data_IF_719205560688
#
_entry.id   IF_719205560688
#
_cell.length_a   1.000
_cell.length_b   1.000
_cell.length_c   1.000
_cell.angle_alpha   90.00
_cell.angle_beta   90.00
_cell.angle_gamma   90.00
#
_symmetry.space_group_name_H-M   'P 1'
#
loop_
_entity.id
_entity.type
_entity.pdbx_description
1 polymer ?
#
# COMPACT_ATOMS: atom_id res chain seq x y z
N UNK A 1 7.42 8.03 -3.83
CA UNK A 1 6.05 8.37 -2.83
C UNK A 1 5.51 7.65 -2.31
N UNK A 2 5.33 7.66 -1.58
CA UNK A 2 4.18 6.34 -0.27
C UNK A 2 3.07 6.80 -0.62
N UNK A 3 2.32 6.24 -1.28
CA UNK A 3 0.78 6.30 -1.54
C UNK A 3 0.26 5.51 -0.16
N UNK A 4 0.68 4.90 0.30
CA UNK A 4 -0.05 4.05 1.25
C UNK A 4 1.38 3.16 2.54
N UNK A 5 -0.23 3.32 3.88
CA UNK A 5 0.87 3.28 5.17
C UNK A 5 -0.16 1.87 5.65
N UNK A 6 -1.02 1.23 5.07
CA UNK A 6 -2.21 0.55 5.92
C UNK A 6 -2.18 -1.00 4.71
N UNK A 7 -1.73 -1.90 5.15
CA UNK A 7 -1.78 -3.26 4.88
C UNK A 7 -2.63 -4.18 5.56
N UNK A 8 -4.32 -4.13 4.72
CA UNK A 8 -5.31 -5.02 5.63
C UNK A 8 -5.22 -6.44 5.54
N UNK A 9 -5.56 -7.10 6.84
CA UNK A 9 -6.01 -8.73 6.63
C UNK A 9 -5.86 -9.26 4.96
N UNK A 10 -6.99 -9.24 4.85
CA UNK A 10 -7.16 -9.18 3.02
C UNK A 10 -6.17 -9.46 2.16
N UNK A 11 -5.26 -8.43 2.17
CA UNK A 11 -3.54 -8.50 1.64
C UNK A 11 -2.86 -9.33 2.30
N UNK A 12 -2.49 -9.39 3.44
CA UNK A 12 -2.11 -9.93 4.22
C UNK A 12 -1.74 -11.65 4.52
N UNK A 13 -3.06 -12.21 4.15
CA UNK A 13 -3.87 -13.01 3.82
C UNK A 13 -3.16 -14.13 2.30
N UNK A 14 -3.03 -12.68 1.25
CA UNK A 14 -2.17 -13.11 0.03
C UNK A 14 -0.80 -12.82 0.17
N UNK A 15 0.09 -12.23 0.72
CA UNK A 15 1.66 -12.19 1.23
C UNK A 15 1.66 -13.36 2.07
N UNK A 16 0.72 -14.12 2.98
CA UNK A 16 1.26 -15.55 3.39
C UNK A 16 1.18 -16.63 2.43
N UNK A 17 0.18 -16.23 1.62
CA UNK A 17 -0.05 -17.69 0.91
C UNK A 17 1.31 -17.27 -0.32
N UNK A 18 1.87 -16.31 -0.37
CA UNK A 18 2.99 -15.74 -1.36
C UNK A 18 4.46 -16.31 -0.42
N UNK A 19 4.11 -16.64 1.00
CA UNK A 19 5.52 -16.27 1.70
C UNK A 19 6.43 -15.28 2.09
N UNK A 20 5.90 -14.33 2.18
CA UNK A 20 6.33 -12.98 2.18
C UNK A 20 5.88 -11.74 3.25
N UNK A 21 4.74 -12.56 4.18
CA UNK A 21 3.87 -11.73 5.23
C UNK A 21 5.31 -11.39 5.78
N UNK A 22 5.76 -12.85 6.55
CA UNK A 22 6.87 -12.51 7.80
C UNK A 22 7.77 -11.54 7.21
N UNK A 23 8.60 -11.34 6.23
CA UNK A 23 9.23 -10.53 5.82
C UNK A 23 8.99 -9.16 5.83
N UNK A 24 7.41 -9.09 5.57
CA UNK A 24 7.16 -7.36 5.39
C UNK A 24 7.01 -6.96 6.86
N UNK A 25 6.19 -8.23 7.88
CA UNK A 25 6.50 -7.59 9.41
C UNK A 25 7.08 -7.67 9.97
N UNK A 26 8.84 -7.53 9.20
CA UNK A 26 9.59 -7.53 10.01
C UNK A 26 10.08 -5.71 9.63
N UNK A 27 9.79 -5.19 8.53
CA UNK A 27 9.86 -4.03 7.94
C UNK A 27 8.99 -3.36 8.51
N UNK A 28 7.89 -3.53 9.41
CA UNK A 28 6.26 -2.50 9.94
C UNK A 28 6.65 -1.80 10.74
N UNK A 29 5.77 -1.31 11.29
CA UNK A 29 5.50 -0.90 12.81
C UNK A 29 5.25 -2.23 13.39
N UNK A 30 6.46 -2.02 14.75
CA UNK A 30 6.26 -3.11 15.77
C UNK A 30 4.90 -3.84 16.26
N UNK A 31 5.17 -4.78 16.54
CA UNK A 31 3.29 -5.13 16.92
C UNK A 31 2.42 -5.41 18.27
N UNK A 32 3.70 -4.82 19.04
CA UNK A 32 2.96 -4.07 19.96
C UNK A 32 2.41 -2.75 20.17
N UNK A 33 2.67 -2.24 19.04
CA UNK A 33 2.47 -0.55 19.14
C UNK A 33 1.33 -0.44 18.53
N UNK A 34 -0.26 -0.10 19.10
CA UNK A 34 -1.11 0.21 18.65
C UNK A 34 -1.34 1.01 17.90
N UNK A 35 -2.30 1.38 16.57
CA UNK A 35 -2.81 2.19 16.32
C UNK A 35 -4.14 3.20 15.70
N UNK A 36 -3.77 3.94 17.20
CA UNK A 36 -4.93 4.79 17.84
C UNK A 36 -4.87 6.15 17.10
N UNK A 37 -6.07 6.55 16.74
CA UNK A 37 -6.24 7.83 15.88
C UNK A 37 -6.66 8.67 16.93
N UNK A 38 -6.19 10.11 17.55
CA UNK A 38 -6.44 11.27 18.37
C UNK A 38 -7.04 12.37 17.65
N UNK A 39 -8.08 12.43 17.81
CA UNK A 39 -8.57 13.44 17.10
C UNK A 39 -7.96 15.30 18.49
N UNK A 40 -7.24 16.09 18.04
CA UNK A 40 -6.84 17.39 18.81
C UNK A 40 -7.39 18.72 18.02
N UNK A 41 -7.68 19.51 18.84
CA UNK A 41 -7.70 20.86 18.39
C UNK A 41 -6.60 21.62 18.06
N UNK A 42 -5.07 20.84 18.56
CA UNK A 42 -3.95 21.82 17.91
C UNK A 42 -3.08 20.73 19.04
N UNK A 43 -1.91 20.63 18.29
CA UNK A 43 -0.71 19.55 19.17
C UNK A 43 -0.03 20.61 20.08
N UNK A 44 -0.50 21.59 20.01
CA UNK A 44 0.87 22.52 21.13
C UNK A 44 -0.76 22.21 22.18
N UNK A 45 -0.09 21.50 23.01
CA UNK A 45 -1.22 21.38 24.69
C UNK A 45 -1.23 22.47 25.59
N UNK A 46 0.42 23.01 25.56
CA UNK A 46 0.78 24.54 26.55
C UNK A 46 -0.12 25.40 26.21
N UNK A 47 -0.33 25.98 24.85
CA UNK A 47 -1.00 26.63 23.93
C UNK A 47 -2.63 26.56 23.96
N UNK A 48 -3.17 25.48 24.85
CA UNK A 48 -4.88 25.40 24.99
C UNK A 48 -5.09 23.92 23.62
N UNK A 49 -4.15 23.14 23.31
CA UNK A 49 -4.59 21.92 22.79
C UNK A 49 -4.71 21.01 23.59
N UNK A 50 -6.30 20.62 23.03
CA UNK A 50 -7.08 19.43 23.28
C UNK A 50 -7.44 18.18 22.49
N UNK A 51 -7.16 16.60 23.44
CA UNK A 51 -7.99 15.86 22.79
C UNK A 51 -9.20 16.15 22.73
N UNK A 52 -10.04 15.96 21.87
CA UNK A 52 -11.44 15.97 21.45
C UNK A 52 -12.04 14.35 21.46
N UNK A 53 -11.26 13.31 21.00
CA UNK A 53 -12.07 12.04 21.24
C UNK A 53 -10.58 11.31 20.57
N UNK A 54 -10.19 10.20 20.55
CA UNK A 54 -9.21 8.91 20.14
C UNK A 54 -9.97 7.41 20.50
N UNK A 55 -9.99 7.39 18.49
CA UNK A 55 -10.47 6.14 18.17
C UNK A 55 -9.38 4.56 18.62
N UNK A 56 -9.37 3.82 19.31
CA UNK A 56 -8.73 3.08 20.06
C UNK A 56 -8.80 2.01 18.90
N UNK A 57 -7.46 1.89 18.19
CA UNK A 57 -7.17 0.52 17.40
C UNK A 57 -5.93 -0.80 17.86
N UNK A 58 -6.68 -2.28 17.84
CA UNK A 58 -6.06 -2.97 18.79
C UNK A 58 -4.10 -2.90 17.81
N UNK A 59 -3.04 -2.95 18.61
CA UNK A 59 -1.83 -3.57 18.04
C UNK A 59 -1.97 -4.90 17.13
N UNK A 60 -1.07 -4.61 16.22
CA UNK A 60 -1.17 -6.27 15.44
C UNK A 60 -1.14 -7.61 16.52
N UNK A 61 -0.52 -7.32 17.54
CA UNK A 61 -0.26 -8.47 18.88
C UNK A 61 -1.77 -8.62 19.28
N UNK A 62 -2.08 -7.84 19.85
CA UNK A 62 -3.57 -7.62 20.45
C UNK A 62 -4.32 -8.27 19.46
N UNK A 63 -4.73 -7.73 18.29
CA UNK A 63 -5.81 -8.72 16.66
C UNK A 63 -5.20 -10.03 16.91
N UNK A 64 -3.95 -10.17 16.51
CA UNK A 64 -3.61 -11.29 16.79
C UNK A 64 -4.47 -12.60 18.07
N UNK A 65 -4.14 -12.29 19.20
CA UNK A 65 -4.35 -12.55 20.36
C UNK A 65 -6.50 -13.13 20.24
N UNK A 66 -6.69 -11.47 19.40
CA UNK A 66 -8.22 -11.62 19.71
C UNK A 66 -8.56 -12.36 18.49
N UNK A 67 -7.69 -12.88 17.17
CA UNK A 67 -8.54 -13.81 16.31
C UNK A 67 -8.22 -15.01 16.76
N UNK A 68 -7.19 -15.53 17.93
CA UNK A 68 -6.92 -16.90 18.16
C UNK A 68 -8.20 -17.38 19.43
N UNK A 69 -8.54 -16.48 19.94
CA UNK A 69 -9.24 -16.21 20.99
C UNK A 69 -10.71 -16.52 20.21
N UNK A 70 -11.34 -16.07 19.16
CA UNK A 70 -12.64 -16.38 18.48
C UNK A 70 -12.41 -17.76 17.68
N UNK A 71 -11.33 -17.54 17.16
CA UNK A 71 -11.41 -19.06 16.20
C UNK A 71 -12.73 -19.71 15.35
N UNK A 72 -13.46 -18.95 15.15
CA UNK A 72 -14.62 -19.75 14.48
C UNK A 72 -14.84 -18.77 12.80
N UNK A 73 -13.57 -18.58 12.26
CA UNK A 73 -14.01 -18.31 10.78
C UNK A 73 -14.74 -16.68 10.64
N UNK A 74 -14.64 -16.19 11.37
CA UNK A 74 -15.61 -14.65 10.90
C UNK A 74 -14.34 -13.69 11.13
N UNK A 75 -12.95 -14.27 11.48
CA UNK A 75 -11.52 -13.28 11.22
C UNK A 75 -10.91 -13.37 10.25
N UNK A 76 -10.22 -12.78 9.83
CA UNK A 76 -9.01 -12.90 8.85
C UNK A 76 -7.84 -13.45 9.82
N UNK A 77 -7.11 -14.90 9.51
CA UNK A 77 -5.92 -15.25 10.03
C UNK A 77 -5.13 -14.32 10.52
N UNK A 78 -4.68 -13.52 9.13
CA UNK A 78 -3.57 -12.32 9.10
C UNK A 78 -4.10 -10.84 9.76
N UNK A 79 -3.49 -10.37 10.95
CA UNK A 79 -4.05 -8.72 11.02
C UNK A 79 -3.87 -8.35 10.19
N UNK A 80 -4.43 -7.07 9.78
CA UNK A 80 -4.07 -5.45 9.36
C UNK A 80 -2.04 -5.09 10.09
N UNK A 81 -1.53 -4.66 9.03
CA UNK A 81 -0.19 -3.94 9.35
C UNK A 81 0.17 -2.92 9.36
N UNK A 82 0.58 -1.99 9.74
CA UNK A 82 0.97 -0.28 9.58
C UNK A 82 2.15 -0.36 9.30
N UNK A 83 2.68 -0.07 7.69
CA UNK A 83 4.19 -0.47 7.02
C UNK A 83 4.14 1.13 5.87
N UNK A 84 5.36 1.96 5.79
CA UNK A 84 5.03 2.66 5.01
C UNK A 84 5.34 1.58 3.26
N UNK A 85 4.99 2.24 2.32
CA UNK A 85 4.85 1.67 1.05
C UNK A 85 6.52 1.73 0.64
N UNK A 86 7.42 2.35 1.18
CA UNK A 86 8.72 2.44 0.54
C UNK A 86 9.46 1.61 1.73
N UNK A 87 9.54 0.88 2.15
CA UNK A 87 10.10 -0.05 3.10
C UNK A 87 8.61 -1.58 2.51
N UNK A 88 7.70 -1.33 2.22
CA UNK A 88 7.16 -2.97 1.32
C UNK A 88 7.58 -3.32 0.21
N UNK A 89 7.85 -2.02 -1.09
CA UNK A 89 8.33 -2.26 -1.89
C UNK A 89 9.63 -2.90 -2.49
N UNK A 90 10.85 -2.52 -1.71
CA UNK A 90 12.11 -3.63 -1.70
C UNK A 90 11.52 -4.95 -1.07
N UNK A 91 11.03 -5.18 0.10
CA UNK A 91 10.95 -6.94 0.06
C UNK A 91 10.20 -7.24 -1.19
N UNK A 92 8.84 -7.09 -1.46
CA UNK A 92 8.41 -7.27 -2.70
C UNK A 92 9.23 -7.56 -4.00
N UNK A 93 10.01 -6.57 -4.24
CA UNK A 93 10.77 -6.69 -5.47
C UNK A 93 12.18 -7.48 -5.26
N UNK A 94 12.66 -7.72 -4.23
CA UNK A 94 13.73 -9.08 -3.80
C UNK A 94 12.80 -10.43 -3.93
N UNK A 95 11.45 -10.32 -3.56
CA UNK A 95 10.88 -11.68 -3.72
C UNK A 95 10.38 -11.77 -4.95
N UNK A 96 10.01 -11.03 -6.11
CA UNK A 96 10.04 -10.92 -7.28
C UNK A 96 11.22 -11.17 -8.09
N UNK A 97 12.51 -10.70 -7.84
CA UNK A 97 13.66 -10.88 -8.35
C UNK A 97 14.10 -12.64 -8.61
N UNK A 98 13.92 -12.79 -7.43
CA UNK A 98 14.43 -14.04 -6.47
C UNK A 98 13.26 -15.46 -7.21
N UNK A 99 12.40 -14.91 -8.28
CA UNK A 99 11.42 -16.12 -8.57
C UNK A 99 11.87 -16.34 -9.88
N UNK A 100 12.17 -17.72 -10.18
CA UNK A 100 12.92 -18.18 -11.69
C UNK A 100 11.60 -17.99 -12.77
N UNK A 101 9.80 -17.93 -12.79
CA UNK A 101 9.17 -17.72 -13.38
C UNK A 101 8.82 -16.23 -13.81
N UNK A 102 9.24 -15.46 -13.17
CA UNK A 102 9.02 -13.62 -13.23
C UNK A 102 10.19 -12.82 -14.21
N UNK A 103 10.29 -12.37 -14.84
CA UNK A 103 10.82 -11.28 -15.77
C UNK A 103 10.66 -10.02 -15.71
N UNK A 104 11.19 -9.28 -14.58
CA UNK A 104 11.01 -7.80 -13.92
C UNK A 104 11.75 -7.02 -14.56
N UNK A 105 10.80 -6.07 -15.32
CA UNK A 105 12.01 -5.01 -16.39
C UNK A 105 11.69 -3.92 -15.52
N UNK A 106 12.51 -3.24 -15.23
CA UNK A 106 12.50 -1.76 -14.59
C UNK A 106 12.88 -0.62 -15.37
N UNK A 107 12.37 0.84 -15.88
CA UNK A 107 12.73 1.74 -16.72
C UNK A 107 12.06 1.19 -18.05
N UNK A 108 10.83 0.33 -18.17
CA UNK A 108 10.33 0.26 -19.17
C UNK A 108 8.86 0.22 -18.87
N UNK A 109 8.67 1.47 -19.70
CA UNK A 109 7.06 1.97 -19.93
C UNK A 109 5.75 0.97 -21.33
N UNK A 110 4.90 1.03 -20.55
CA UNK A 110 3.31 0.13 -21.25
C UNK A 110 3.62 1.39 -22.20
N UNK A 111 3.42 1.20 -23.99
CA UNK A 111 2.88 2.16 -24.84
C UNK A 111 1.34 2.11 -25.09
N UNK A 112 1.16 0.39 -25.94
CA UNK A 112 -0.03 0.17 -26.77
C UNK A 112 -0.03 -1.40 -26.74
N UNK A 113 -1.41 -1.90 -26.85
CA UNK A 113 -1.65 -3.44 -27.21
C UNK A 113 -2.28 -3.39 -28.74
N UNK A 114 -2.30 -4.17 -28.84
CA UNK A 114 -3.19 -5.16 -30.02
C UNK A 114 -3.69 -6.33 -29.80
N UNK A 115 -5.02 -6.97 -29.61
CA UNK A 115 -5.32 -8.14 -28.71
C UNK A 115 -5.93 -8.95 -30.45
N UNK A 116 -5.83 -10.23 -30.79
CA UNK A 116 -6.35 -11.08 -31.57
C UNK A 116 -6.49 -12.38 -30.75
N UNK A 117 -7.66 -13.69 -31.76
CA UNK A 117 -7.41 -14.97 -31.25
C UNK A 117 -6.46 -15.66 -30.13
N UNK A 118 -5.76 -15.24 -30.34
CA UNK A 118 -4.34 -15.96 -30.07
C UNK A 118 -3.38 -15.15 -29.06
N UNK A 119 -4.08 -14.04 -28.39
CA UNK A 119 -3.13 -13.50 -27.43
C UNK A 119 -3.01 -11.83 -27.65
N UNK A 120 -2.14 -11.08 -27.36
CA UNK A 120 -1.62 -9.78 -26.45
C UNK A 120 -0.62 -9.58 -27.37
N UNK A 121 -0.08 -8.56 -28.40
CA UNK A 121 1.27 -8.08 -28.58
C UNK A 121 1.35 -6.78 -27.94
N UNK A 122 2.22 -6.49 -26.98
CA UNK A 122 2.37 -5.07 -26.20
C UNK A 122 3.47 -4.70 -26.62
N UNK A 123 3.25 -3.09 -27.15
CA UNK A 123 3.97 -2.04 -26.92
C UNK A 123 5.40 -1.62 -26.09
N UNK A 124 6.30 -2.04 -25.64
CA UNK A 124 6.57 -1.03 -24.66
C UNK A 124 7.95 -0.31 -25.12
N UNK A 125 8.07 0.79 -24.22
CA UNK A 125 9.26 1.73 -24.67
C UNK A 125 10.49 1.65 -23.23
N UNK A 126 11.61 1.71 -23.95
CA UNK A 126 12.67 1.85 -22.89
C UNK A 126 13.05 3.28 -22.45
N UNK A 127 12.57 3.82 -21.17
CA UNK A 127 12.83 5.18 -20.93
C UNK A 127 14.04 5.82 -20.88
N UNK A 128 14.86 4.68 -20.90
CA UNK A 128 16.64 5.71 -21.12
C UNK A 128 16.68 5.89 -22.21
N UNK A 129 16.41 5.11 -23.32
CA UNK A 129 17.03 5.24 -24.57
C UNK A 129 15.53 5.96 -25.99
N UNK A 130 14.18 5.73 -25.44
CA UNK A 130 13.38 5.49 -25.80
C UNK A 130 13.03 4.45 -26.94
N UNK A 131 14.03 3.46 -26.86
CA UNK A 131 13.52 2.25 -27.66
C UNK A 131 12.48 1.84 -27.83
N UNK A 132 11.76 1.17 -28.65
CA UNK A 132 10.62 0.45 -28.51
C UNK A 132 10.49 -1.22 -29.06
N UNK A 133 10.30 -2.56 -28.09
CA UNK A 133 10.21 -3.29 -28.23
C UNK A 133 8.50 -3.93 -28.37
N UNK A 134 8.37 -5.13 -28.80
CA UNK A 134 6.86 -6.03 -28.93
C UNK A 134 7.47 -7.11 -28.60
N UNK A 135 6.56 -7.41 -27.22
CA UNK A 135 6.08 -8.49 -26.64
C UNK A 135 4.95 -8.96 -26.59
N UNK A 136 4.86 -10.89 -27.57
CA UNK A 136 3.73 -11.34 -27.34
C UNK A 136 3.48 -11.96 -25.82
N UNK A 137 2.10 -11.93 -25.43
CA UNK A 137 1.32 -12.77 -24.21
C UNK A 137 0.42 -13.32 -24.52
N UNK A 138 -0.22 -14.51 -23.49
CA UNK A 138 -1.53 -14.56 -23.59
C UNK A 138 -2.50 -14.01 -23.10
N UNK A 139 -2.37 -12.96 -22.06
CA UNK A 139 -3.23 -12.55 -21.28
C UNK A 139 -2.16 -10.91 -21.23
N UNK A 140 -2.77 -10.04 -20.96
CA UNK A 140 -2.33 -8.39 -20.37
C UNK A 140 -3.25 -8.13 -18.94
N UNK A 141 -2.58 -8.12 -17.77
CA UNK A 141 -2.97 -7.17 -16.70
C UNK A 141 -2.64 -5.91 -16.46
N UNK A 142 -3.79 -5.05 -16.84
CA UNK A 142 -2.73 -3.91 -16.35
C UNK A 142 -3.34 -3.55 -15.03
N UNK A 143 -2.26 -3.50 -13.91
CA UNK A 143 -2.20 -2.76 -13.07
C UNK A 143 -1.23 -1.62 -12.44
N UNK A 144 -1.60 -0.63 -13.12
CA UNK A 144 -1.01 0.78 -13.46
C UNK A 144 -1.89 1.83 -13.02
N UNK A 145 -2.90 1.55 -11.52
CA UNK A 145 -3.64 2.10 -10.88
C UNK A 145 -4.89 3.16 -11.68
N UNK A 146 -5.14 3.99 -10.90
CA UNK A 146 -5.97 4.55 -11.14
C UNK A 146 -5.90 5.95 -12.39
N UNK A 147 -4.90 6.05 -12.96
CA UNK A 147 -4.72 6.68 -14.73
C UNK A 147 -4.43 5.60 -15.51
N UNK A 148 -4.74 4.39 -15.32
CA UNK A 148 -4.38 3.52 -16.24
C UNK A 148 -4.47 3.35 -17.18
N UNK A 149 -3.22 3.35 -17.89
CA UNK A 149 -3.41 3.65 -19.59
C UNK A 149 -4.07 2.29 -20.56
N UNK A 150 -3.65 1.04 -19.83
CA UNK A 150 -4.19 -0.10 -20.21
C UNK A 150 -5.90 0.07 -20.32
N UNK A 151 -6.46 0.02 -18.88
CA UNK A 151 -7.93 0.54 -19.23
C UNK A 151 -8.15 1.66 -20.51
N UNK A 152 -7.97 2.74 -20.15
CA UNK A 152 -7.98 3.87 -21.20
C UNK A 152 -7.71 3.53 -22.83
N UNK A 153 -6.95 2.40 -22.90
CA UNK A 153 -6.93 1.63 -24.27
C UNK A 153 -8.43 0.51 -24.57
N UNK A 154 -8.97 0.22 -23.92
CA UNK A 154 -9.72 -0.36 -23.49
C UNK A 154 -11.34 0.27 -23.70
N UNK A 155 -10.95 1.25 -23.41
CA UNK A 155 -12.58 2.52 -23.29
C UNK A 155 -13.00 2.31 -22.60
N UNK A 156 -12.85 1.56 -21.38
CA UNK A 156 -13.15 1.45 -19.72
C UNK A 156 -13.50 2.55 -19.12
N UNK A 157 -14.25 3.39 -19.06
CA UNK A 157 -14.63 4.32 -18.28
C UNK A 157 -14.25 4.50 -17.03
N UNK A 158 -14.33 5.13 -16.10
CA UNK A 158 -14.40 4.85 -14.90
C UNK A 158 -15.96 6.17 -14.61
N UNK A 159 -16.57 5.32 -13.51
CA UNK A 159 -17.94 6.13 -13.54
C UNK A 159 -18.15 6.33 -11.87
N UNK A 160 -18.85 7.40 -11.56
CA UNK A 160 -19.06 8.26 -10.76
C UNK A 160 -18.66 9.91 -10.62
N UNK A 161 -18.23 10.49 -9.54
CA UNK A 161 -17.87 11.95 -9.42
C UNK A 161 -16.31 12.17 -9.52
N UNK A 162 -15.45 12.53 -10.42
CA UNK A 162 -14.09 13.31 -10.38
C UNK A 162 -13.98 14.06 -9.55
N UNK A 163 -13.22 14.26 -9.03
CA UNK A 163 -12.56 15.45 -8.36
C UNK A 163 -13.04 15.75 -6.69
N UNK A 164 -13.72 14.88 -6.42
CA UNK A 164 -14.39 14.82 -4.91
C UNK A 164 -13.80 15.69 -4.07
N UNK A 165 -12.55 15.71 -3.99
CA UNK A 165 -11.87 16.57 -2.78
C UNK A 165 -10.56 16.72 -3.37
N UNK A 166 -10.29 18.32 -3.28
CA UNK A 166 -8.72 18.87 -3.24
C UNK A 166 -7.66 18.31 -1.86
N UNK A 167 -6.90 17.87 -2.02
CA UNK A 167 -5.77 18.02 -0.81
C UNK A 167 -4.46 18.23 -1.30
N UNK A 168 -3.99 18.74 -0.16
CA UNK A 168 -2.53 19.01 0.16
C UNK A 168 -1.82 18.37 1.28
N UNK A 169 -0.98 17.37 0.22
CA UNK A 169 -0.39 16.48 1.15
C UNK A 169 1.22 17.14 1.73
N UNK A 170 1.54 17.41 2.85
CA UNK A 170 3.14 18.17 2.82
C UNK A 170 3.74 17.01 3.64
N UNK A 171 4.78 16.73 3.30
CA UNK A 171 5.40 15.83 3.49
C UNK A 171 6.86 16.73 4.29
N UNK A 172 7.17 16.87 5.45
CA UNK A 172 8.46 16.95 6.72
C UNK A 172 8.99 16.18 7.19
N UNK A 173 9.84 16.95 7.92
CA UNK A 173 10.78 16.33 8.63
C UNK A 173 11.17 17.14 9.88
N UNK A 174 10.31 16.79 11.47
CA UNK A 174 10.87 17.37 12.73
C UNK A 174 11.33 16.36 13.66
N UNK A 175 11.87 17.17 14.31
CA UNK A 175 12.70 16.67 15.37
C UNK A 175 11.80 17.16 17.08
N UNK A 176 10.60 17.70 16.96
CA UNK A 176 10.04 17.81 17.98
C UNK A 176 8.76 16.77 18.80
N UNK A 177 9.46 15.78 18.98
CA UNK A 177 8.88 14.52 19.56
C UNK A 177 7.94 14.74 20.48
N UNK A 178 8.17 16.20 21.25
CA UNK A 178 7.03 16.13 22.41
C UNK A 178 6.02 16.62 22.34
N UNK A 179 6.02 17.50 21.05
CA UNK A 179 4.38 17.85 20.40
C UNK A 179 3.51 16.67 20.25
N UNK A 180 3.78 15.82 19.86
CA UNK A 180 3.28 14.31 19.29
C UNK A 180 2.96 13.33 20.97
N UNK A 181 3.97 13.49 21.92
CA UNK A 181 4.00 12.37 23.05
C UNK A 181 2.78 13.64 24.18
N UNK A 182 2.63 14.82 23.58
CA UNK A 182 1.78 15.35 24.67
C UNK A 182 0.52 14.54 24.79
N UNK A 183 0.05 13.97 24.14
CA UNK A 183 -1.47 13.57 23.96
C UNK A 183 -1.18 11.82 23.90
N UNK A 184 0.25 11.53 24.28
CA UNK A 184 0.19 9.97 24.27
C UNK A 184 0.66 9.40 23.22
N UNK A 185 0.76 8.05 22.76
CA UNK A 185 1.46 7.64 21.38
C UNK A 185 -0.22 7.28 20.50
N UNK A 186 -0.59 7.80 18.91
CA UNK A 186 -1.17 7.16 18.39
C UNK A 186 -0.70 7.13 16.90
N UNK A 187 -0.64 6.65 16.16
CA UNK A 187 -0.79 6.56 14.77
C UNK A 187 -0.98 7.74 14.10
N UNK A 188 -1.86 8.55 14.27
CA UNK A 188 -2.40 9.90 13.30
C UNK A 188 -2.79 10.89 15.20
N UNK A 189 -2.57 12.07 14.75
CA UNK A 189 -3.28 12.93 15.29
C UNK A 189 -3.89 14.57 14.45
#
# INVERSE_FOLDING_TARGET
HPKMDITNGRSMELFRRLGVADKLRAVAVPEENNFDISWVTSLAKDAGGRELHRFRYPSVAQKRAEILACNDGTQPREPAMRVSQVMIEPVLRDAILGHPLVDARWGVAFEDFQQDETGVTVTLRTMETGATEQVRCDFLAGCDGGTSAVRERLDIALEGRAAVAQRYMVHFRSEARELLQAFGVAWHY
#
